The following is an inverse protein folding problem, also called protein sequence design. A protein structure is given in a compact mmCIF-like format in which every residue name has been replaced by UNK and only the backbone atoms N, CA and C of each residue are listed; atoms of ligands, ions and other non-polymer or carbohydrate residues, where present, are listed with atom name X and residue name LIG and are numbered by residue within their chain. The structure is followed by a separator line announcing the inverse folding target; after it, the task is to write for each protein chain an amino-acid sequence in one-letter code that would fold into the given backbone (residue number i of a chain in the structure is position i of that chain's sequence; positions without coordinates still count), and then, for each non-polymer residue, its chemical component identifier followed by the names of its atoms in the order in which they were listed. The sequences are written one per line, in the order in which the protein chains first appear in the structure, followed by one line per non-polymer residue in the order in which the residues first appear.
data_IF_355055408873
#
_entry.id   IF_355055408873
#
_cell.length_a   1.000
_cell.length_b   1.000
_cell.length_c   1.000
_cell.angle_alpha   90.00
_cell.angle_beta   90.00
_cell.angle_gamma   90.00
#
_symmetry.space_group_name_H-M   'P 1'
#
loop_
_entity.id
_entity.type
_entity.pdbx_description
1 polymer ?
#
# COMPACT_ATOMS: atom_id res chain seq x y z
N UNK A 1 -14.24 2.80 -17.64
CA UNK A 1 -14.37 4.24 -17.02
C UNK A 1 -15.03 4.40 -15.74
N UNK A 2 -14.19 5.41 -14.97
CA UNK A 2 -14.32 5.17 -13.89
C UNK A 2 -15.72 6.04 -13.58
N UNK A 3 -17.08 5.74 -12.40
CA UNK A 3 -18.16 6.10 -12.56
C UNK A 3 -18.26 7.71 -11.24
N UNK A 4 -17.91 8.31 -11.52
CA UNK A 4 -17.34 9.22 -10.25
C UNK A 4 -19.17 9.61 -10.10
N UNK A 5 -20.39 9.50 -10.38
CA UNK A 5 -21.54 10.09 -10.25
C UNK A 5 -22.12 8.84 -9.25
N UNK A 6 -21.93 7.70 -9.19
CA UNK A 6 -22.34 6.92 -8.97
C UNK A 6 -21.27 6.23 -7.16
N UNK A 7 -19.79 6.74 -7.55
CA UNK A 7 -19.14 6.75 -6.12
C UNK A 7 -19.74 8.22 -5.45
N UNK A 8 -19.80 9.21 -5.47
CA UNK A 8 -20.41 10.09 -4.65
C UNK A 8 -21.63 9.60 -3.99
N UNK A 9 -22.84 9.04 -4.68
CA UNK A 9 -24.00 8.53 -4.34
C UNK A 9 -23.86 7.68 -3.07
N UNK A 10 -23.02 6.58 -3.63
CA UNK A 10 -23.21 5.48 -3.01
C UNK A 10 -21.97 5.60 -1.45
N UNK A 11 -20.83 6.90 -1.75
CA UNK A 11 -19.76 7.09 -0.77
C UNK A 11 -21.07 8.03 0.44
N UNK A 12 -21.45 8.82 -0.32
CA UNK A 12 -22.14 9.69 0.75
C UNK A 12 -23.38 8.84 1.77
N UNK A 13 -24.40 8.33 0.68
CA UNK A 13 -25.05 7.62 1.44
C UNK A 13 -24.88 6.41 2.26
N UNK A 14 -24.19 5.71 2.27
CA UNK A 14 -23.21 4.88 3.14
C UNK A 14 -22.45 5.32 4.22
N UNK A 15 -21.14 6.00 3.71
CA UNK A 15 -20.36 6.51 4.51
C UNK A 15 -21.30 7.32 6.12
N UNK A 16 -21.68 8.31 5.71
CA UNK A 16 -22.59 9.31 6.40
C UNK A 16 -23.62 8.26 7.25
N UNK A 17 -24.30 7.61 6.69
CA UNK A 17 -24.91 6.39 7.38
C UNK A 17 -24.61 5.31 8.43
N UNK A 18 -23.10 5.07 8.48
CA UNK A 18 -22.57 4.56 9.23
C UNK A 18 -21.17 5.00 10.42
N UNK A 19 -21.36 4.54 11.83
CA UNK A 19 -20.51 5.10 12.43
C UNK A 19 -19.26 4.32 12.74
N UNK A 20 -19.21 2.69 12.66
CA UNK A 20 -17.97 2.13 12.94
C UNK A 20 -16.84 2.24 12.16
N UNK A 21 -15.76 2.66 11.87
CA UNK A 21 -14.59 3.03 11.13
C UNK A 21 -14.35 1.44 10.27
N UNK A 22 -14.82 0.40 10.33
CA UNK A 22 -14.90 -1.00 9.39
C UNK A 22 -15.75 -0.71 8.74
N UNK A 23 -16.55 -0.17 8.79
CA UNK A 23 -17.76 0.08 7.84
C UNK A 23 -18.05 1.11 7.35
N UNK A 24 -17.35 1.96 7.50
CA UNK A 24 -17.44 3.12 6.69
C UNK A 24 -16.29 2.99 5.46
N UNK A 25 -15.08 1.93 5.81
CA UNK A 25 -14.03 1.71 4.94
C UNK A 25 -14.24 0.25 3.78
N UNK A 26 -15.27 -0.03 4.48
CA UNK A 26 -16.16 -1.24 3.44
C UNK A 26 -17.22 -0.46 2.28
N UNK A 27 -17.65 0.26 2.79
CA UNK A 27 -18.42 1.20 1.86
C UNK A 27 -17.55 2.42 0.86
N UNK A 28 -16.56 2.63 1.48
CA UNK A 28 -15.53 3.30 0.74
C UNK A 28 -14.70 2.18 -0.68
N UNK A 29 -14.32 0.92 -0.17
CA UNK A 29 -14.11 -0.07 -1.57
C UNK A 29 -15.12 -0.54 -1.87
N UNK A 30 -16.01 -0.56 -1.31
CA UNK A 30 -17.22 -1.45 -2.31
C UNK A 30 -17.91 -0.28 -3.13
N UNK A 31 -18.09 1.06 -2.84
CA UNK A 31 -18.39 1.64 -3.79
C UNK A 31 -17.15 2.04 -4.98
N UNK A 32 -16.34 1.92 -4.49
CA UNK A 32 -14.81 2.29 -5.31
C UNK A 32 -14.82 0.88 -6.84
N UNK A 33 -15.16 -0.12 -6.08
CA UNK A 33 -15.07 -1.46 -7.11
C UNK A 33 -16.18 -1.28 -7.61
N UNK A 34 -17.71 -1.00 -7.21
CA UNK A 34 -18.85 -0.83 -8.31
C UNK A 34 -18.56 0.00 -9.06
N UNK A 35 -17.87 1.60 -8.84
CA UNK A 35 -17.78 2.90 -9.71
C UNK A 35 -16.30 2.44 -10.55
N UNK A 36 -15.40 1.79 -10.76
CA UNK A 36 -14.87 0.68 -11.44
C UNK A 36 -15.70 0.00 -12.91
N UNK A 37 -16.85 -0.38 -12.05
CA UNK A 37 -17.31 -1.30 -13.02
C UNK A 37 -16.80 -3.20 -12.91
N UNK A 38 -15.95 -2.89 -11.63
CA UNK A 38 -15.88 -4.65 -11.28
C UNK A 38 -16.92 -5.21 -10.80
N UNK A 39 -16.99 -6.52 -10.90
CA UNK A 39 -17.96 -7.13 -9.87
C UNK A 39 -17.75 -7.12 -8.43
N UNK A 40 -18.99 -6.83 -7.48
CA UNK A 40 -18.66 -6.81 -6.07
C UNK A 40 -18.88 -8.60 -5.86
N UNK A 41 -17.80 -9.15 -5.73
CA UNK A 41 -18.46 -10.56 -5.27
C UNK A 41 -18.75 -10.44 -4.18
N UNK A 42 -19.85 -11.28 -3.62
CA UNK A 42 -19.70 -11.85 -2.61
C UNK A 42 -18.92 -13.01 -1.97
N UNK A 43 -17.96 -12.41 -1.12
CA UNK A 43 -17.22 -13.04 -0.34
C UNK A 43 -15.83 -12.08 0.62
N UNK A 44 -14.56 -13.10 0.55
CA UNK A 44 -13.24 -12.05 1.11
C UNK A 44 -13.29 -10.94 -0.38
N UNK A 45 -12.67 -10.03 0.08
CA UNK A 45 -12.45 -8.95 -1.13
C UNK A 45 -10.60 -9.16 -0.57
N UNK A 46 -9.69 -9.11 -1.07
CA UNK A 46 -8.68 -8.53 -1.21
C UNK A 46 -8.14 -6.93 -1.12
N UNK A 47 -7.81 -6.44 -0.39
CA UNK A 47 -7.85 -5.11 -0.80
C UNK A 47 -6.56 -4.55 -0.51
N UNK A 48 -5.86 -3.47 -1.70
CA UNK A 48 -4.29 -3.32 -1.07
C UNK A 48 -4.24 -1.83 -1.25
N UNK A 49 -3.79 -1.16 -0.71
CA UNK A 49 -3.40 -0.12 -0.41
C UNK A 49 -1.91 0.71 -0.04
N UNK A 50 -1.11 1.37 -1.49
CA UNK A 50 0.25 2.03 -1.18
C UNK A 50 -0.53 3.28 -1.29
N UNK A 51 -0.19 3.94 -0.41
CA UNK A 51 -0.54 5.36 -0.25
C UNK A 51 0.38 6.00 0.38
N UNK A 52 1.56 6.97 -0.17
CA UNK A 52 2.10 8.07 0.45
C UNK A 52 2.13 8.18 2.08
N UNK A 53 3.11 8.08 3.01
CA UNK A 53 2.99 7.88 4.41
C UNK A 53 1.96 7.28 5.03
N UNK A 54 1.85 5.80 4.42
CA UNK A 54 0.90 5.34 5.09
C UNK A 54 1.28 5.15 6.88
N UNK A 55 2.70 4.82 6.54
CA UNK A 55 3.58 4.87 7.98
C UNK A 55 3.32 5.64 9.60
N UNK A 56 2.33 6.59 9.04
CA UNK A 56 1.94 7.24 10.12
C UNK A 56 0.74 7.65 10.41
N UNK A 57 -0.07 6.81 9.89
CA UNK A 57 -1.66 5.67 10.67
C UNK A 57 -1.65 4.60 11.15
N UNK A 58 -0.18 3.79 10.79
CA UNK A 58 -0.05 2.39 11.50
C UNK A 58 -0.67 1.96 12.23
N UNK A 59 -1.13 2.57 14.04
CA UNK A 59 -1.91 2.37 14.74
C UNK A 59 -3.51 2.34 14.66
N UNK A 60 -3.51 3.21 13.94
CA UNK A 60 -4.82 3.70 13.26
C UNK A 60 -5.61 2.22 12.29
N UNK A 61 -4.10 1.96 11.16
CA UNK A 61 -4.62 0.82 10.15
C UNK A 61 -4.44 -0.64 10.77
N UNK A 62 -3.33 -0.92 12.27
CA UNK A 62 -3.86 -2.35 12.50
C UNK A 62 -5.17 -2.26 13.29
N UNK A 63 -5.74 -1.43 13.86
CA UNK A 63 -6.91 -1.34 15.03
C UNK A 63 -7.87 -1.08 14.09
N UNK A 64 -8.26 -0.57 12.74
CA UNK A 64 -9.25 -1.13 12.00
C UNK A 64 -9.63 -2.27 10.75
N UNK A 65 -7.62 -2.92 10.59
CA UNK A 65 -7.38 -3.83 10.04
C UNK A 65 -7.86 -5.04 11.06
N UNK A 66 -7.86 -5.06 12.19
CA UNK A 66 -7.59 -6.07 13.34
C UNK A 66 -6.48 -7.51 12.83
N UNK A 67 -7.11 -8.38 13.10
CA UNK A 67 -6.84 -10.04 12.82
C UNK A 67 -6.07 -9.92 11.32
N UNK A 68 -6.94 -9.54 10.46
CA UNK A 68 -7.36 -9.69 8.89
C UNK A 68 -6.29 -8.75 8.63
N UNK A 69 -5.86 -7.68 9.35
CA UNK A 69 -4.61 -6.80 8.47
C UNK A 69 -3.41 -7.73 8.42
N UNK A 70 -2.77 -7.12 7.11
CA UNK A 70 -1.17 -7.81 6.41
C UNK A 70 -0.64 -6.65 6.21
N UNK A 71 0.75 -6.60 6.51
CA UNK A 71 1.21 -5.20 6.19
C UNK A 71 2.93 -5.58 5.75
N UNK A 72 3.14 -4.60 4.43
CA UNK A 72 4.31 -5.20 3.73
C UNK A 72 4.98 -4.24 4.13
N UNK A 73 6.36 -4.19 4.13
CA UNK A 73 7.33 -3.05 4.54
C UNK A 73 8.22 -3.06 3.67
N UNK A 74 8.53 -2.12 2.43
CA UNK A 74 10.06 -2.48 1.53
C UNK A 74 10.61 -1.73 2.15
N UNK A 75 11.88 -2.23 2.19
CA UNK A 75 13.36 -1.40 2.42
C UNK A 75 14.39 -1.28 1.45
N UNK A 76 15.18 -0.75 1.49
CA UNK A 76 16.02 -0.13 0.58
C UNK A 76 17.09 -0.02 1.33
N UNK A 77 18.52 -0.11 0.99
CA UNK A 77 19.48 0.57 1.19
C UNK A 77 19.35 2.24 1.28
N UNK A 78 19.82 2.43 2.36
CA UNK A 78 19.41 4.15 3.02
C UNK A 78 19.93 5.32 1.56
N UNK A 79 21.34 5.07 1.35
CA UNK A 79 21.92 5.32 0.52
C UNK A 79 21.76 5.30 -1.10
N UNK A 80 21.19 4.71 -1.72
CA UNK A 80 20.43 4.56 -3.17
C UNK A 80 19.51 4.83 -2.86
N UNK A 81 18.50 4.80 -1.38
CA UNK A 81 17.20 5.34 -1.96
C UNK A 81 17.09 6.68 -1.77
N UNK A 82 18.44 7.73 -1.15
CA UNK A 82 18.29 9.14 -1.04
C UNK A 82 19.17 9.21 -1.96
N UNK A 83 19.88 8.57 -3.24
CA UNK A 83 20.34 9.04 -4.36
C UNK A 83 19.16 8.91 -5.69
N UNK A 84 18.36 7.53 -5.28
CA UNK A 84 17.78 8.02 -5.96
C UNK A 84 16.64 8.98 -5.81
N UNK A 85 16.23 9.45 -4.80
CA UNK A 85 15.54 10.92 -4.46
C UNK A 85 15.87 11.84 -5.16
N UNK A 86 16.97 12.35 -4.99
CA UNK A 86 18.01 13.13 -5.45
C UNK A 86 17.91 13.51 -7.03
N UNK A 87 17.86 12.58 -7.94
CA UNK A 87 17.80 12.04 -9.17
C UNK A 87 16.42 12.66 -9.63
N UNK A 88 15.40 12.00 -8.98
CA UNK A 88 13.84 12.31 -8.96
C UNK A 88 13.98 13.69 -8.85
N UNK A 89 14.39 14.63 -7.80
CA UNK A 89 14.17 15.56 -7.81
C UNK A 89 15.38 16.36 -8.58
N UNK A 90 15.95 16.46 -9.38
CA UNK A 90 16.50 17.07 -10.51
C UNK A 90 16.01 16.92 -11.55
N UNK A 91 15.18 15.50 -11.73
CA UNK A 91 14.09 15.71 -13.18
C UNK A 91 13.07 16.53 -13.09
N UNK A 92 12.31 16.63 -12.02
CA UNK A 92 11.25 17.53 -11.98
C UNK A 92 11.38 18.78 -11.62
N UNK A 93 12.59 18.90 -11.58
CA UNK A 93 13.10 20.62 -10.90
C UNK A 93 13.00 21.17 -9.51
N UNK A 94 12.60 20.21 -8.68
CA UNK A 94 12.50 20.12 -7.56
C UNK A 94 13.97 20.24 -6.28
N UNK A 95 14.05 21.04 -5.60
CA UNK A 95 14.93 20.84 -4.70
C UNK A 95 15.17 19.53 -4.05
N UNK A 96 16.15 19.42 -3.95
CA UNK A 96 17.00 18.27 -3.32
C UNK A 96 16.57 17.98 -1.79
N UNK A 97 16.42 16.91 -0.93
CA UNK A 97 16.39 16.57 0.20
C UNK A 97 17.60 16.89 0.70
N UNK A 98 18.07 17.42 2.18
CA UNK A 98 19.12 17.36 3.10
C UNK A 98 19.19 16.02 3.16
N UNK A 99 19.99 15.48 3.57
CA UNK A 99 20.96 14.52 3.50
C UNK A 99 20.83 14.18 5.17
N UNK A 100 20.76 14.65 5.90
CA UNK A 100 20.12 15.09 7.61
C UNK A 100 18.77 14.97 7.84
N UNK A 101 17.63 15.31 7.16
CA UNK A 101 16.43 14.70 6.96
C UNK A 101 16.00 13.74 6.65
N UNK A 102 16.65 12.86 5.72
CA UNK A 102 16.54 12.08 5.19
C UNK A 102 17.08 10.98 6.10
N UNK A 103 18.28 10.75 6.77
CA UNK A 103 18.41 9.73 8.08
C UNK A 103 17.75 10.03 9.19
N UNK A 104 17.38 11.06 9.29
CA UNK A 104 16.27 11.14 10.44
C UNK A 104 14.63 10.26 9.99
N UNK A 105 14.44 10.03 8.76
CA UNK A 105 13.05 9.87 8.13
C UNK A 105 13.65 8.41 8.01
N UNK A 106 14.47 7.30 8.32
CA UNK A 106 15.05 6.44 7.74
C UNK A 106 14.80 5.53 9.35
N UNK A 107 15.71 6.47 10.33
CA UNK A 107 15.68 5.96 11.68
C UNK A 107 14.37 5.88 12.02
N UNK A 108 13.64 7.02 11.93
CA UNK A 108 11.79 6.99 12.72
C UNK A 108 11.53 5.57 11.76
N UNK A 109 11.55 5.27 10.50
CA UNK A 109 10.70 4.42 10.14
C UNK A 109 11.18 2.66 10.77
N UNK A 110 12.59 2.88 10.47
CA UNK A 110 12.73 1.22 11.61
C UNK A 110 12.08 1.51 12.78
N UNK A 111 12.47 2.21 13.49
CA UNK A 111 11.15 2.34 14.66
C UNK A 111 9.47 1.96 14.78
N UNK A 112 9.04 2.25 13.34
CA UNK A 112 8.02 1.87 12.70
C UNK A 112 7.58 0.67 12.79
N UNK A 113 8.39 -0.22 12.64
CA UNK A 113 8.35 -1.90 12.13
C UNK A 113 7.82 -2.30 13.47
N UNK A 114 8.27 -2.30 14.38
CA UNK A 114 7.92 -2.80 16.22
C UNK A 114 6.50 -2.24 16.03
N UNK A 115 5.61 -1.47 15.33
CA UNK A 115 4.49 -1.55 16.00
C UNK A 115 3.42 -2.54 15.37
N UNK A 116 4.08 -3.26 14.03
CA UNK A 116 3.40 -3.86 13.48
C UNK A 116 3.17 -5.14 14.44
N UNK A 117 2.44 -6.10 14.48
CA UNK A 117 2.90 -7.27 14.77
C UNK A 117 3.00 -7.95 14.27
N UNK A 118 4.15 -8.89 14.75
CA UNK A 118 5.47 -9.89 13.82
C UNK A 118 4.79 -10.73 12.75
N UNK A 119 3.59 -11.81 13.34
CA UNK A 119 2.57 -12.45 11.67
C UNK A 119 1.94 -11.67 10.89
N UNK A 120 2.14 -10.26 11.15
CA UNK A 120 1.37 -9.27 10.34
C UNK A 120 1.95 -8.85 9.40
N UNK A 121 3.54 -8.46 9.38
CA UNK A 121 4.48 -7.89 8.96
C UNK A 121 5.36 -8.63 8.21
N UNK A 122 5.30 -8.21 6.62
CA UNK A 122 6.56 -9.03 5.81
C UNK A 122 7.50 -7.73 5.39
N UNK A 123 8.90 -7.76 5.66
CA UNK A 123 9.55 -7.05 5.69
C UNK A 123 10.28 -7.64 3.90
N UNK A 124 9.77 -6.56 2.37
CA UNK A 124 10.63 -6.89 1.45
C UNK A 124 12.41 -5.93 1.40
N UNK A 125 12.47 -6.69 1.15
CA UNK A 125 13.85 -6.08 0.96
C UNK A 125 14.03 -6.30 -0.90
N UNK A 126 14.00 -4.65 -1.07
CA UNK A 126 14.51 -4.04 -2.62
C UNK A 126 15.26 -4.96 -3.47
N UNK A 127 16.60 -4.99 -2.71
CA UNK A 127 17.40 -5.73 -3.94
C UNK A 127 17.37 -6.92 -3.63
N UNK A 128 16.83 -7.78 -2.94
CA UNK A 128 16.39 -9.69 -3.14
C UNK A 128 14.86 -9.11 -3.95
N UNK A 129 14.48 -8.08 -3.97
CA UNK A 129 13.31 -8.46 -5.13
C UNK A 129 13.72 -8.22 -6.16
N UNK A 130 14.70 -7.34 -6.61
CA UNK A 130 14.85 -6.66 -8.19
C UNK A 130 15.88 -8.25 -8.53
N UNK A 131 16.10 -8.77 -7.36
CA UNK A 131 17.76 -9.91 -8.01
C UNK A 131 16.66 -11.70 -8.42
N UNK A 132 15.42 -11.51 -7.66
CA UNK A 132 15.06 -12.77 -7.53
C UNK A 132 13.22 -12.40 -7.32
N UNK A 133 12.52 -11.77 -8.58
CA UNK A 133 11.32 -11.64 -8.35
C UNK A 133 10.27 -12.16 -8.14
N UNK A 134 10.20 -13.64 -8.63
CA UNK A 134 9.74 -15.14 -8.50
C UNK A 134 9.65 -15.63 -7.32
N UNK A 135 10.83 -16.03 -6.35
CA UNK A 135 11.02 -16.02 -5.46
C UNK A 135 9.99 -14.84 -4.15
N UNK A 136 10.64 -13.99 -4.50
CA UNK A 136 10.08 -12.80 -3.30
C UNK A 136 8.32 -12.46 -3.61
N UNK A 137 7.79 -12.43 -4.77
CA UNK A 137 6.27 -12.23 -5.21
C UNK A 137 5.54 -13.71 -4.40
N UNK A 138 6.23 -15.29 -4.64
CA UNK A 138 6.03 -16.27 -3.98
C UNK A 138 5.54 -16.05 -2.69
N UNK A 139 6.54 -15.60 -1.78
CA UNK A 139 6.49 -15.09 -0.56
C UNK A 139 5.40 -14.59 0.06
N UNK A 140 5.74 -12.97 -1.14
CA UNK A 140 4.29 -12.25 -0.38
C UNK A 140 3.09 -13.01 -0.89
N UNK A 141 3.04 -13.66 -1.65
CA UNK A 141 1.44 -14.48 -2.22
C UNK A 141 1.18 -14.87 -0.88
N UNK A 142 1.95 -16.23 -0.71
CA UNK A 142 1.46 -17.08 1.07
C UNK A 142 1.25 -16.24 1.61
N UNK A 143 2.10 -15.25 2.31
CA UNK A 143 1.93 -14.07 3.49
C UNK A 143 0.04 -13.34 3.24
N UNK A 144 -0.06 -13.13 2.37
CA UNK A 144 -1.36 -12.49 2.01
C UNK A 144 -2.15 -12.98 1.96
N UNK A 145 -2.30 -14.36 1.99
CA UNK A 145 -3.04 -15.57 1.53
C UNK A 145 -3.86 -15.21 0.19
N UNK A 146 -3.13 -15.59 -1.11
CA UNK A 146 -3.36 -15.28 -2.82
C UNK A 146 -2.78 -16.02 -3.40
N UNK A 147 -3.43 -16.95 -4.25
CA UNK A 147 -3.00 -17.96 -5.27
C UNK A 147 -1.86 -17.35 -6.57
N UNK A 148 -0.57 -17.50 -6.12
CA UNK A 148 0.90 -16.84 -6.87
C UNK A 148 0.06 -17.00 -8.42
N UNK A 149 0.41 -15.68 -9.39
CA UNK A 149 0.38 -16.01 -10.68
C UNK A 149 1.25 -15.43 -11.40
N UNK A 150 2.05 -15.52 -12.26
CA UNK A 150 3.15 -15.26 -13.12
C UNK A 150 3.02 -13.51 -13.10
N UNK A 151 1.90 -13.23 -13.59
CA UNK A 151 1.45 -11.34 -13.82
C UNK A 151 2.15 -10.52 -12.59
N UNK A 152 2.20 -10.88 -11.70
CA UNK A 152 2.81 -10.52 -10.03
C UNK A 152 4.37 -10.41 -10.11
N UNK A 153 5.69 -11.03 -11.23
CA UNK A 153 6.40 -10.76 -11.20
C UNK A 153 6.44 -9.39 -12.38
N UNK A 154 5.91 -9.25 -12.69
CA UNK A 154 5.93 -8.33 -13.78
C UNK A 154 5.38 -6.68 -13.25
N UNK A 155 5.64 -5.36 -12.81
CA UNK A 155 5.30 -4.41 -13.06
C UNK A 155 4.36 -3.58 -13.94
N UNK A 156 3.16 -3.80 -13.17
CA UNK A 156 1.98 -3.11 -14.06
C UNK A 156 2.34 -1.66 -15.06
N UNK A 157 2.67 -1.92 -16.36
CA UNK A 157 2.88 -0.29 -16.87
C UNK A 157 1.50 0.33 -16.57
N UNK A 158 2.08 1.56 -16.35
CA UNK A 158 0.96 2.55 -15.48
C UNK A 158 0.82 3.23 -17.45
N UNK A 159 0.19 3.05 -18.44
CA UNK A 159 -0.46 3.58 -19.35
C UNK A 159 -0.25 5.08 -19.38
N UNK A 160 0.49 6.53 -19.57
CA UNK A 160 0.28 7.84 -19.60
C UNK A 160 -0.41 7.98 -20.24
N UNK A 161 -2.37 8.23 -19.80
CA UNK A 161 -3.06 8.60 -20.97
C UNK A 161 -2.75 10.01 -20.44
#
# INVERSE_FOLDING_TARGET
MFDWTLFDRLFRDGFLARHKAIDRFRIVIGAYIAAMGLPVEGGSIHFVCKAPHNENCELQWVRLLGPRGRFIQCTRDPIEHYLSLQNIAHLYGSGGYPAVDFARKVRRRRWLWNIYPGKRLYVLDYDRLTADPDFEMRKIADFIGIAFTETMTRPTENAMH
#
